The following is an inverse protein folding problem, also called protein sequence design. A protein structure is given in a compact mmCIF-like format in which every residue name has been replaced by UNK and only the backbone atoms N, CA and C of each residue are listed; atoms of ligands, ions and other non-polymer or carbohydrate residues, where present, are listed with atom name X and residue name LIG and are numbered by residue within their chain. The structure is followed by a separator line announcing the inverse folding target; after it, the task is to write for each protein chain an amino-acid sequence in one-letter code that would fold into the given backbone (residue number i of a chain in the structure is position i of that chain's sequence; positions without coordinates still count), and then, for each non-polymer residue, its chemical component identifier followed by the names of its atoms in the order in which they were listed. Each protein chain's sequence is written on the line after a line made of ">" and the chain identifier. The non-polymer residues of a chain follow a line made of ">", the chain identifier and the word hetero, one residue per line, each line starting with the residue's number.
data_IF_053687135575
#
_entry.id   IF_053687135575
#
_cell.length_a   1.000
_cell.length_b   1.000
_cell.length_c   1.000
_cell.angle_alpha   90.00
_cell.angle_beta   90.00
_cell.angle_gamma   90.00
#
_symmetry.space_group_name_H-M   'P 1'
#
loop_
_entity.id
_entity.type
_entity.pdbx_description
1 polymer ?
#
# COMPACT_ATOMS: atom_id res chain seq x y z
N UNK A 1 3.45 -16.50 12.75
CA UNK A 1 2.10 -17.21 13.08
C UNK A 1 1.94 -16.02 14.69
N UNK A 2 1.75 -15.01 14.28
CA UNK A 2 1.66 -14.15 15.97
C UNK A 2 0.47 -13.19 15.57
N UNK A 3 -0.34 -12.84 14.97
CA UNK A 3 -1.51 -11.98 15.24
C UNK A 3 -2.56 -12.81 14.22
N UNK A 4 -3.52 -13.44 15.20
CA UNK A 4 -4.71 -14.02 14.73
C UNK A 4 -5.87 -12.46 14.31
N UNK A 5 -5.45 -11.24 13.79
CA UNK A 5 -6.49 -10.96 13.71
C UNK A 5 -7.15 -11.28 11.84
N UNK A 6 -8.28 -11.13 12.24
CA UNK A 6 -9.20 -10.92 11.03
C UNK A 6 -8.33 -10.19 9.79
N UNK A 7 -8.41 -10.87 8.62
CA UNK A 7 -8.53 -10.14 7.74
C UNK A 7 -8.25 -8.57 7.90
N UNK A 8 -9.47 -8.21 7.89
CA UNK A 8 -9.93 -6.86 8.04
C UNK A 8 -9.04 -5.88 9.08
N UNK A 9 -8.90 -6.40 10.07
CA UNK A 9 -8.50 -5.45 11.17
C UNK A 9 -7.28 -5.27 10.98
N UNK A 10 -6.23 -6.03 10.28
CA UNK A 10 -5.07 -6.10 9.57
C UNK A 10 -5.02 -5.19 8.46
N UNK A 11 -5.68 -5.34 7.73
CA UNK A 11 -6.25 -3.86 6.55
C UNK A 11 -6.10 -2.79 7.07
N UNK A 12 -7.15 -2.33 8.25
CA UNK A 12 -7.44 -1.32 8.86
C UNK A 12 -6.22 -1.01 9.77
N UNK A 13 -5.26 -1.85 10.15
CA UNK A 13 -3.92 -1.80 11.46
C UNK A 13 -2.99 -1.00 10.06
N UNK A 14 -2.66 -1.39 9.02
CA UNK A 14 -1.74 -1.33 7.99
C UNK A 14 -2.08 0.21 7.48
N UNK A 15 -3.42 0.47 7.02
CA UNK A 15 -3.88 1.36 6.55
C UNK A 15 -3.31 2.61 7.80
N UNK A 16 -3.72 2.79 9.01
CA UNK A 16 -3.44 3.31 10.35
C UNK A 16 -2.46 3.73 10.53
N UNK A 17 -1.60 2.15 10.37
CA UNK A 17 0.14 2.54 10.61
C UNK A 17 0.61 3.56 9.29
N UNK A 18 0.38 3.50 7.89
CA UNK A 18 0.76 4.55 7.14
C UNK A 18 0.18 5.63 7.09
N UNK A 19 -1.06 6.29 7.58
CA UNK A 19 -1.31 7.34 7.90
C UNK A 19 -0.59 7.80 9.27
N UNK A 20 -0.25 7.22 10.22
CA UNK A 20 0.58 7.82 11.44
C UNK A 20 1.94 8.00 10.74
N UNK A 21 2.76 7.30 9.61
CA UNK A 21 3.96 7.81 9.20
C UNK A 21 3.97 9.09 8.49
N UNK A 22 2.76 9.11 7.29
CA UNK A 22 2.69 10.16 6.64
C UNK A 22 2.26 11.96 7.75
N UNK A 23 1.47 11.23 8.30
CA UNK A 23 1.01 12.52 9.82
C UNK A 23 2.59 13.07 10.23
N UNK A 24 3.83 11.80 10.57
CA UNK A 24 5.06 12.24 11.06
C UNK A 24 5.88 13.08 10.01
N UNK A 25 5.88 12.35 8.18
CA UNK A 25 6.38 13.17 7.54
C UNK A 25 5.45 14.50 7.06
N UNK A 26 4.76 14.59 7.29
CA UNK A 26 4.35 16.27 7.52
C UNK A 26 4.29 16.72 7.95
N UNK A 27 4.37 16.56 9.49
CA UNK A 27 5.03 17.51 10.54
C UNK A 27 6.95 17.81 10.35
N UNK A 28 7.36 17.16 9.76
CA UNK A 28 9.04 17.37 9.60
C UNK A 28 8.71 18.19 8.22
N UNK A 29 8.14 17.87 7.50
CA UNK A 29 8.17 18.85 6.50
C UNK A 29 7.22 20.27 7.26
N UNK A 30 6.47 20.47 7.22
CA UNK A 30 6.39 21.77 8.47
C UNK A 30 7.92 22.34 9.35
N UNK A 31 8.38 22.13 9.89
CA UNK A 31 9.48 22.32 10.64
C UNK A 31 10.41 22.44 9.82
N UNK A 32 11.10 21.84 7.90
CA UNK A 32 11.64 21.83 7.19
C UNK A 32 10.91 23.90 6.58
N UNK A 33 10.18 23.80 6.77
CA UNK A 33 9.25 25.11 6.01
C UNK A 33 9.33 24.52 4.56
N UNK A 34 9.00 23.44 4.36
CA UNK A 34 8.75 22.94 2.90
C UNK A 34 7.79 23.33 2.09
N UNK A 35 7.57 23.24 0.92
CA UNK A 35 6.44 23.74 -0.27
C UNK A 35 5.47 22.78 -0.06
N UNK A 36 4.04 23.38 -0.24
CA UNK A 36 2.84 22.58 -0.20
C UNK A 36 3.06 21.34 -1.57
N UNK A 37 3.71 21.58 -2.09
CA UNK A 37 4.02 20.84 -3.33
C UNK A 37 4.90 20.00 -2.68
N UNK A 38 6.40 20.02 -2.39
CA UNK A 38 7.42 18.84 -1.67
C UNK A 38 6.44 17.86 -0.76
N UNK A 39 6.01 18.48 -0.17
CA UNK A 39 5.25 17.40 1.04
C UNK A 39 4.01 15.97 -0.26
N UNK A 40 3.53 16.77 -0.96
CA UNK A 40 3.25 15.91 -1.95
C UNK A 40 3.94 14.65 -2.39
N UNK A 41 5.18 15.05 -2.47
CA UNK A 41 6.13 13.87 -3.31
C UNK A 41 6.21 13.10 -1.94
N UNK A 42 6.19 13.41 -0.84
CA UNK A 42 6.60 12.77 0.02
C UNK A 42 5.46 11.94 0.69
N UNK A 43 4.31 12.25 0.36
CA UNK A 43 2.80 11.80 0.73
C UNK A 43 3.52 10.01 0.52
N UNK A 44 3.16 9.06 1.61
CA UNK A 44 3.41 7.56 1.12
C UNK A 44 2.16 7.26 1.03
N UNK A 45 1.82 6.36 0.09
CA UNK A 45 0.38 5.85 -0.57
C UNK A 45 1.03 4.81 -1.13
N UNK A 46 0.35 3.31 -0.72
CA UNK A 46 0.62 2.02 -1.64
C UNK A 46 0.04 2.27 -2.98
N UNK A 47 -1.23 2.92 -3.62
CA UNK A 47 -1.66 3.38 -4.73
C UNK A 47 -0.99 4.03 -5.59
N UNK A 48 0.49 4.69 -5.05
CA UNK A 48 1.13 5.78 -5.03
C UNK A 48 2.56 4.60 -5.52
N UNK A 49 2.54 3.33 -5.37
CA UNK A 49 3.34 2.54 -5.55
C UNK A 49 5.02 3.34 -4.25
N UNK A 50 4.52 3.87 -3.54
CA UNK A 50 5.53 4.21 -2.67
C UNK A 50 5.58 3.20 -0.93
N UNK A 51 5.10 2.24 -1.23
CA UNK A 51 5.11 1.24 -0.17
C UNK A 51 4.88 -0.34 -0.52
N UNK A 52 5.72 -0.53 0.16
CA UNK A 52 6.15 -2.43 -0.05
C UNK A 52 5.61 -3.28 1.43
N UNK A 53 5.34 -4.09 0.98
CA UNK A 53 4.85 -5.16 2.14
C UNK A 53 6.00 -6.08 1.88
N UNK A 54 6.68 -6.40 3.66
CA UNK A 54 7.55 -7.40 3.86
C UNK A 54 7.43 -7.85 4.59
N UNK A 55 8.01 -9.27 4.99
CA UNK A 55 8.42 -10.20 5.83
C UNK A 55 9.46 -10.98 6.11
N UNK A 56 10.23 -10.54 6.81
CA UNK A 56 11.52 -11.34 6.99
C UNK A 56 11.37 -12.36 8.03
N UNK A 57 10.49 -12.68 8.40
CA UNK A 57 10.61 -14.09 8.54
C UNK A 57 10.42 -15.26 7.57
N UNK A 58 8.92 -14.97 6.55
CA UNK A 58 8.59 -15.98 5.88
C UNK A 58 9.37 -15.42 4.22
N UNK A 59 10.16 -14.76 3.96
CA UNK A 59 11.01 -14.29 3.08
C UNK A 59 10.07 -13.53 2.00
N UNK A 60 9.06 -13.06 2.32
CA UNK A 60 7.87 -12.71 1.50
C UNK A 60 7.99 -11.29 1.30
N UNK A 61 7.98 -10.26 0.18
CA UNK A 61 8.06 -9.08 -0.11
C UNK A 61 7.41 -8.73 -1.41
N UNK A 62 6.63 -8.03 -1.74
CA UNK A 62 5.69 -7.78 -2.51
C UNK A 62 5.11 -5.98 -2.52
N UNK A 63 4.91 -5.68 -3.84
CA UNK A 63 4.26 -4.70 -3.67
C UNK A 63 2.57 -4.88 -4.46
N UNK A 64 1.75 -3.87 -4.73
CA UNK A 64 0.47 -4.11 -5.02
C UNK A 64 0.31 -4.66 -6.40
N UNK A 65 1.72 -3.81 -7.15
CA UNK A 65 1.81 -4.43 -8.54
C UNK A 65 2.19 -5.50 -8.90
N UNK A 66 3.61 -5.83 -8.14
CA UNK A 66 3.86 -7.03 -7.96
C UNK A 66 3.15 -8.57 -7.68
N UNK A 67 1.96 -8.32 -6.76
CA UNK A 67 0.84 -9.12 -6.34
C UNK A 67 -0.16 -9.38 -7.43
N UNK A 68 -0.33 -8.05 -8.19
CA UNK A 68 -1.49 -7.92 -9.29
C UNK A 68 -0.98 -9.04 -10.26
N UNK A 69 0.46 -8.99 -10.83
CA UNK A 69 1.55 -9.61 -11.59
C UNK A 69 0.92 -11.10 -11.34
N UNK A 70 1.35 -11.28 -10.49
CA UNK A 70 1.63 -12.65 -10.08
C UNK A 70 -0.10 -13.83 -10.08
N UNK A 71 -1.23 -12.60 -9.28
CA UNK A 71 -2.54 -13.13 -9.39
C UNK A 71 -2.60 -13.21 -11.13
N UNK A 72 -2.71 -12.20 -12.41
CA UNK A 72 -2.78 -12.29 -13.19
C UNK A 72 -1.79 -13.67 -14.14
N UNK A 73 -0.87 -13.70 -13.57
CA UNK A 73 -0.34 -15.21 -14.02
C UNK A 73 -0.89 -16.36 -13.90
N UNK A 74 -1.05 -16.44 -12.05
CA UNK A 74 -1.63 -17.50 -11.67
C UNK A 74 -3.38 -18.35 -12.83
N UNK A 75 -4.17 -17.21 -13.12
CA UNK A 75 -5.17 -17.04 -13.79
C UNK A 75 -5.10 -16.98 -15.31
N UNK A 76 -4.16 -17.10 -15.80
CA UNK A 76 -4.14 -17.04 -17.29
C UNK A 76 -4.86 -15.66 -17.77
N UNK A 77 -5.11 -14.73 -17.25
CA UNK A 77 -5.62 -13.47 -17.48
C UNK A 77 -4.59 -12.75 -18.77
N UNK A 78 -4.96 -12.47 -19.75
CA UNK A 78 -4.22 -12.29 -20.62
C UNK A 78 -4.65 -10.59 -20.63
N UNK A 79 -5.70 -10.10 -20.08
CA UNK A 79 -6.03 -8.77 -20.95
C UNK A 79 -6.50 -7.88 -20.16
N UNK A 80 -5.90 -7.64 -18.52
CA UNK A 80 -6.23 -7.08 -17.37
C UNK A 80 -4.77 -6.29 -17.70
N UNK A 81 -5.62 -4.64 -17.64
CA UNK A 81 -4.36 -3.69 -17.29
C UNK A 81 -4.01 -3.50 -15.65
N UNK A 82 -2.23 -4.11 -15.21
CA UNK A 82 -1.77 -4.12 -13.79
C UNK A 82 -1.87 -2.76 -13.54
N UNK A 83 -1.78 -2.04 -13.94
CA UNK A 83 -1.75 -0.39 -13.33
C UNK A 83 -3.59 -0.11 -13.42
N UNK A 84 -4.36 -0.74 -13.35
CA UNK A 84 -6.13 -0.78 -13.43
C UNK A 84 -6.04 -1.28 -12.21
N UNK A 85 -5.47 -3.03 -12.39
CA UNK A 85 -5.98 -3.48 -11.06
C UNK A 85 -5.72 -3.26 -9.79
N UNK A 86 -4.42 -3.09 -9.58
CA UNK A 86 -4.03 -2.60 -8.57
C UNK A 86 -4.75 -1.80 -7.81
N UNK A 87 -5.41 -0.46 -8.62
CA UNK A 87 -5.88 0.76 -7.67
C UNK A 87 -7.15 0.04 -7.06
N UNK A 88 -7.64 -1.21 -7.45
CA UNK A 88 -8.94 -2.11 -7.30
C UNK A 88 -8.56 -3.10 -5.70
N UNK A 89 -7.27 -2.98 -5.87
CA UNK A 89 -6.87 -3.47 -4.33
C UNK A 89 -7.16 -3.07 -2.99
N UNK A 90 -6.90 -2.09 -3.53
CA UNK A 90 -6.85 -1.24 -2.38
C UNK A 90 -7.85 -0.11 -2.05
N UNK A 91 -8.56 -0.25 -2.80
CA UNK A 91 -10.26 0.69 -2.92
C UNK A 91 -11.22 0.10 -1.90
N UNK A 92 -11.75 0.99 -0.65
CA UNK A 92 -12.74 0.78 0.00
C UNK A 92 -13.86 -0.02 -0.85
N UNK A 93 -13.88 -0.14 -1.80
CA UNK A 93 -15.02 -0.86 -2.52
C UNK A 93 -15.20 -2.65 -3.01
N UNK A 94 -14.01 -3.46 -1.95
CA UNK A 94 -14.55 -4.75 -2.05
C UNK A 94 -14.70 -5.21 -0.51
N UNK A 95 -16.25 -4.29 -0.62
CA UNK A 95 -17.01 -4.58 0.71
C UNK A 95 -18.60 -4.70 0.03
N UNK A 96 -18.46 -5.83 -0.55
CA UNK A 96 -20.03 -6.33 -1.01
C UNK A 96 -20.22 -7.82 -0.43
#
# INVERSE_FOLDING_TARGET
>A
MDLRLPPNDAYHKINYTIEEINMKIESICDLLNKSNAEKKDFLLSPLKNNVLFSSSIYGVFFTLKSFSKIYCNIYNVYNIDIDEFFFIFYGEDIYL
#
